data_IF_904690783702
#
_entry.id   IF_904690783702
#
_cell.length_a   1.000
_cell.length_b   1.000
_cell.length_c   1.000
_cell.angle_alpha   90.00
_cell.angle_beta   90.00
_cell.angle_gamma   90.00
#
_symmetry.space_group_name_H-M   'P 1'
#
loop_
_entity.id
_entity.type
_entity.pdbx_description
1 polymer ?
#
# COMPACT_ATOMS: atom_id res chain seq x y z
N UNK A 1 8.86 37.53 3.08
CA UNK A 1 9.58 37.07 2.02
C UNK A 1 9.05 36.58 0.99
N UNK A 2 8.65 37.25 0.00
CA UNK A 2 7.60 37.01 -1.49
C UNK A 2 8.44 35.39 -2.08
N UNK A 3 9.75 35.53 -1.93
CA UNK A 3 10.54 34.57 -3.00
C UNK A 3 10.52 33.46 -1.96
N UNK A 4 10.43 33.54 -0.60
CA UNK A 4 10.40 32.31 0.20
C UNK A 4 9.23 31.66 -0.03
N UNK A 5 8.38 32.42 -0.26
CA UNK A 5 6.86 31.45 -0.10
C UNK A 5 6.46 31.04 -1.62
N UNK A 6 7.06 31.23 -2.81
CA UNK A 6 7.10 30.80 -4.36
C UNK A 6 7.79 30.07 -4.43
N UNK A 7 9.23 30.25 -3.83
CA UNK A 7 10.31 29.22 -3.60
C UNK A 7 9.66 27.60 -2.93
N UNK A 8 8.87 27.47 -1.91
CA UNK A 8 8.73 27.07 -1.03
C UNK A 8 7.22 26.33 -3.01
N UNK A 9 6.27 26.68 -3.12
CA UNK A 9 5.67 26.34 -4.29
C UNK A 9 6.21 25.55 -5.43
N UNK A 10 7.18 25.71 -5.69
CA UNK A 10 8.02 25.37 -6.50
C UNK A 10 8.72 23.91 -6.57
N UNK A 11 8.60 24.12 -5.11
CA UNK A 11 9.39 23.09 -4.79
C UNK A 11 8.64 21.52 -4.51
N UNK A 12 7.40 22.03 -4.22
CA UNK A 12 6.38 21.16 -3.65
C UNK A 12 5.52 20.76 -5.00
N UNK A 13 5.92 21.54 -6.37
CA UNK A 13 5.14 21.37 -7.58
C UNK A 13 6.49 19.98 -8.16
N UNK A 14 7.63 20.07 -7.94
CA UNK A 14 8.73 19.64 -8.35
C UNK A 14 8.56 17.83 -7.57
N UNK A 15 8.51 18.42 -6.20
CA UNK A 15 8.19 16.53 -5.85
C UNK A 15 6.96 16.24 -5.97
N UNK A 16 6.29 16.60 -6.67
CA UNK A 16 4.70 16.13 -7.33
C UNK A 16 5.41 14.80 -8.43
N UNK A 17 6.05 16.17 -8.93
CA UNK A 17 6.50 15.16 -10.54
C UNK A 17 7.38 14.18 -10.21
N UNK A 18 8.07 14.57 -9.58
CA UNK A 18 9.01 13.27 -9.46
C UNK A 18 8.73 12.31 -8.96
N UNK A 19 7.69 12.44 -8.20
CA UNK A 19 7.05 11.25 -7.64
C UNK A 19 5.62 10.62 -8.48
N UNK A 20 4.92 11.26 -8.99
CA UNK A 20 4.81 10.70 -9.83
C UNK A 20 5.30 9.66 -11.21
N UNK A 21 6.67 10.45 -11.86
CA UNK A 21 7.55 9.57 -12.46
C UNK A 21 8.03 8.44 -11.82
N UNK A 22 8.07 8.12 -10.67
CA UNK A 22 8.68 7.61 -10.18
C UNK A 22 7.88 5.94 -10.28
N UNK A 23 6.19 6.88 -9.59
CA UNK A 23 5.43 5.55 -9.45
C UNK A 23 5.31 5.31 -10.80
N UNK A 24 4.89 6.34 -12.54
CA UNK A 24 4.95 5.55 -13.40
C UNK A 24 6.05 4.47 -13.92
N UNK A 25 7.12 4.89 -13.75
CA UNK A 25 8.67 3.85 -13.83
C UNK A 25 8.72 2.63 -13.30
N UNK A 26 7.70 2.38 -12.35
CA UNK A 26 7.72 1.31 -11.45
C UNK A 26 6.10 0.36 -11.38
N UNK A 27 5.45 1.26 -12.55
CA UNK A 27 3.97 0.62 -12.50
C UNK A 27 4.01 -0.75 -13.56
N UNK A 28 4.56 -1.04 -14.23
CA UNK A 28 5.15 -2.19 -14.88
C UNK A 28 5.35 -3.38 -13.80
N UNK A 29 6.32 -3.43 -12.87
CA UNK A 29 6.92 -4.48 -12.11
C UNK A 29 5.49 -4.19 -10.96
N UNK A 30 5.07 -2.54 -10.05
CA UNK A 30 4.55 -3.41 -9.76
C UNK A 30 2.79 -4.17 -9.94
N UNK A 31 2.53 -3.88 -11.11
CA UNK A 31 1.86 -4.75 -11.83
C UNK A 31 1.73 -6.13 -11.59
N UNK A 32 2.96 -6.61 -11.94
CA UNK A 32 3.78 -7.75 -12.08
C UNK A 32 3.38 -8.77 -10.97
N UNK A 33 3.79 -7.83 -9.97
CA UNK A 33 3.62 -8.32 -8.54
C UNK A 33 2.34 -8.52 -8.22
N UNK A 34 0.84 -7.72 -8.64
CA UNK A 34 -0.04 -7.80 -7.83
C UNK A 34 -0.94 -9.22 -8.80
N UNK A 35 -0.38 -9.21 -10.31
CA UNK A 35 -0.55 -10.79 -10.68
C UNK A 35 -0.52 -11.50 -10.21
N UNK A 36 0.70 -11.55 -9.30
CA UNK A 36 0.94 -12.78 -8.54
C UNK A 36 0.21 -13.37 -7.15
N UNK A 37 -0.52 -11.99 -7.13
CA UNK A 37 -1.01 -12.25 -5.39
C UNK A 37 -2.49 -12.86 -5.91
N UNK A 38 -3.06 -13.63 -5.20
CA UNK A 38 -4.96 -13.59 -4.89
C UNK A 38 -5.46 -12.72 -4.70
N UNK A 39 -6.83 -13.10 -4.77
CA UNK A 39 -7.63 -11.50 -4.60
C UNK A 39 -8.02 -10.95 -3.27
N UNK A 40 -7.65 -12.30 -2.22
CA UNK A 40 -7.82 -12.23 -0.99
C UNK A 40 -6.45 -11.64 0.04
N UNK A 41 -5.22 -11.68 -0.97
CA UNK A 41 -4.07 -11.73 -0.24
C UNK A 41 -3.87 -9.63 -0.97
N UNK A 42 -4.39 -9.62 -2.04
CA UNK A 42 -4.47 -8.13 -2.63
C UNK A 42 -5.82 -7.12 -1.80
N UNK A 43 -6.46 -7.76 -1.24
CA UNK A 43 -7.32 -7.29 -0.05
C UNK A 43 -6.63 -7.44 1.41
N UNK A 44 -5.70 -8.01 1.45
CA UNK A 44 -5.19 -7.45 2.55
C UNK A 44 -4.01 -6.79 2.42
N UNK A 45 -3.53 -6.47 1.60
CA UNK A 45 -1.94 -5.22 1.40
C UNK A 45 -3.09 -4.03 1.37
N UNK A 46 -4.87 -4.25 0.62
CA UNK A 46 -5.45 -2.70 0.80
C UNK A 46 -6.17 -2.61 2.36
N UNK A 47 -6.07 -3.42 3.12
CA UNK A 47 -6.14 -3.53 4.46
C UNK A 47 -5.09 -2.75 4.85
N UNK A 48 -4.24 -3.37 4.93
CA UNK A 48 -2.96 -2.36 5.71
C UNK A 48 -2.61 -1.21 5.00
N UNK A 49 -2.57 -0.91 3.80
CA UNK A 49 -2.45 0.24 3.29
C UNK A 49 -3.78 1.23 3.99
N UNK A 50 -4.48 0.76 4.02
CA UNK A 50 -5.50 1.83 4.73
C UNK A 50 -5.73 2.25 6.47
N UNK A 51 -4.58 1.20 7.03
CA UNK A 51 -4.74 1.40 8.14
C UNK A 51 -5.08 0.38 9.56
N UNK A 52 -5.90 -0.73 8.61
CA UNK A 52 -6.66 -1.78 9.40
C UNK A 52 -5.74 -2.48 10.52
N UNK A 53 -5.78 -2.82 11.94
CA UNK A 53 -5.14 -3.19 12.60
C UNK A 53 -6.08 -4.76 12.94
N UNK A 54 -7.04 -4.95 12.61
CA UNK A 54 -8.18 -6.09 13.02
C UNK A 54 -8.63 -6.80 12.15
N UNK A 55 -7.58 -7.53 11.29
CA UNK A 55 -7.95 -8.29 9.98
C UNK A 55 -9.48 -9.44 10.30
N UNK A 56 -9.57 -9.32 11.54
CA UNK A 56 -10.44 -10.65 12.06
C UNK A 56 -11.91 -9.94 12.16
N UNK A 57 -11.48 -9.02 12.68
CA UNK A 57 -12.91 -7.78 12.63
C UNK A 57 -13.95 -8.28 11.22
N UNK A 58 -15.45 -9.02 11.69
CA UNK A 58 -16.18 -8.74 10.52
C UNK A 58 -16.52 -7.62 9.14
N UNK A 59 -16.80 -6.57 9.99
CA UNK A 59 -16.69 -5.21 9.29
C UNK A 59 -15.71 -5.55 7.59
N UNK A 60 -13.80 -5.40 8.69
CA UNK A 60 -12.74 -5.31 7.85
C UNK A 60 -13.00 -6.37 6.74
N UNK A 61 -13.19 -7.83 7.20
CA UNK A 61 -12.83 -9.18 6.62
C UNK A 61 -13.99 -8.80 5.10
N UNK A 62 -15.53 -8.32 5.16
CA UNK A 62 -16.89 -7.60 4.34
C UNK A 62 -15.98 -7.11 3.11
N UNK A 63 -14.93 -5.89 3.93
CA UNK A 63 -14.94 -4.63 2.96
C UNK A 63 -14.11 -4.77 2.33
N UNK A 64 -12.44 -5.77 2.86
CA UNK A 64 -11.39 -6.00 2.03
C UNK A 64 -11.60 -7.71 1.45
N UNK A 65 -13.16 -8.51 1.67
CA UNK A 65 -12.69 -9.69 0.94
C UNK A 65 -11.79 -10.28 1.55
N UNK A 66 -11.05 -10.39 2.78
CA UNK A 66 -10.18 -11.51 3.22
C UNK A 66 -10.39 -13.05 3.95
N UNK A 67 -11.52 -12.87 3.56
CA UNK A 67 -11.86 -14.72 3.56
C UNK A 67 -11.86 -15.56 5.13
N UNK A 68 -11.57 -16.33 5.52
CA UNK A 68 -11.72 -17.27 6.39
C UNK A 68 -10.60 -16.65 8.00
N UNK A 69 -10.45 -17.38 8.91
CA UNK A 69 -9.38 -16.62 10.00
C UNK A 69 -8.08 -17.36 9.59
N UNK A 70 -8.50 -18.65 8.89
CA UNK A 70 -7.35 -19.62 8.40
C UNK A 70 -6.21 -19.24 7.40
N UNK A 71 -7.57 -18.35 6.20
CA UNK A 71 -6.53 -17.37 5.08
C UNK A 71 -5.78 -16.54 5.28
N UNK A 72 -6.84 -15.54 6.04
CA UNK A 72 -6.16 -13.90 6.90
C UNK A 72 -4.17 -14.45 7.60
N UNK A 73 -4.26 -15.73 7.98
CA UNK A 73 -3.39 -15.98 9.13
C UNK A 73 -2.16 -16.18 7.34
N UNK A 74 -2.51 -17.18 6.90
CA UNK A 74 -2.00 -17.64 5.84
C UNK A 74 -1.37 -16.47 5.05
N UNK A 75 -2.22 -15.49 4.52
CA UNK A 75 -1.94 -14.42 3.66
C UNK A 75 -1.24 -13.29 4.04
N UNK A 76 -0.99 -13.38 5.70
CA UNK A 76 -0.26 -12.79 6.30
C UNK A 76 1.28 -12.82 6.17
N UNK A 77 1.61 -14.43 6.00
CA UNK A 77 2.54 -14.81 6.25
C UNK A 77 3.14 -14.86 4.66
N UNK A 78 2.49 -15.09 3.94
CA UNK A 78 2.65 -14.81 2.64
C UNK A 78 3.16 -13.57 2.05
N UNK A 79 2.36 -12.51 2.58
CA UNK A 79 3.04 -11.04 2.19
C UNK A 79 4.35 -10.97 2.72
N UNK A 80 4.63 -11.09 4.15
CA UNK A 80 5.84 -11.34 4.61
C UNK A 80 7.10 -11.97 3.96
N UNK A 81 7.08 -13.08 4.14
CA UNK A 81 7.80 -13.72 2.96
C UNK A 81 8.06 -13.66 1.36
N UNK A 82 6.89 -12.55 0.51
CA UNK A 82 7.47 -12.22 -0.74
C UNK A 82 8.05 -10.53 -0.26
N UNK A 83 8.43 -10.20 0.63
CA UNK A 83 8.96 -8.89 1.36
C UNK A 83 8.31 -8.16 0.59
N UNK A 84 6.96 -7.74 0.83
CA UNK A 84 6.03 -7.11 0.54
C UNK A 84 5.10 -6.30 1.99
N UNK A 85 5.17 -6.38 3.16
CA UNK A 85 5.41 -5.91 4.04
C UNK A 85 5.87 -6.16 5.26
N UNK A 86 6.09 -6.02 6.48
CA UNK A 86 6.84 -6.78 7.44
C UNK A 86 5.81 -5.97 8.70
N UNK A 87 6.55 -7.36 8.86
CA UNK A 87 5.43 -7.44 10.77
C UNK A 87 6.49 -6.60 12.16
N UNK A 88 5.70 -5.89 12.75
CA UNK A 88 6.06 -5.02 13.76
C UNK A 88 5.34 -5.21 14.90
N UNK A 89 5.30 -6.01 15.89
CA UNK A 89 4.40 -6.65 16.47
C UNK A 89 3.20 -7.16 16.37
N UNK A 90 2.37 -6.57 16.24
CA UNK A 90 0.66 -6.61 15.71
C UNK A 90 0.18 -6.10 14.59
N UNK A 91 1.07 -4.61 14.10
CA UNK A 91 0.73 -4.28 13.45
C UNK A 91 1.53 -4.44 11.63
N UNK A 92 1.43 -4.07 10.61
CA UNK A 92 2.25 -3.93 9.21
C UNK A 92 2.09 -3.20 8.94
N UNK A 93 3.79 -3.24 8.37
CA UNK A 93 3.92 -1.66 7.31
C UNK A 93 4.71 -2.29 5.49
N UNK A 94 4.43 -1.62 4.82
CA UNK A 94 5.17 -1.93 3.58
C UNK A 94 6.34 -2.21 3.51
N UNK A 95 7.00 -2.52 2.76
CA UNK A 95 8.55 -2.98 3.17
C UNK A 95 9.23 -1.85 2.06
N UNK A 96 8.17 -1.26 0.81
CA UNK A 96 9.05 -0.34 -0.22
C UNK A 96 8.02 0.63 -0.35
N UNK A 97 8.28 1.87 0.29
CA UNK A 97 6.93 3.04 0.63
C UNK A 97 6.74 3.50 -0.93
N UNK A 98 7.37 3.41 -2.10
CA UNK A 98 6.83 3.51 -3.36
C UNK A 98 5.97 2.70 -4.00
N UNK A 99 5.90 1.37 -3.35
CA UNK A 99 5.17 0.28 -3.62
C UNK A 99 3.35 0.68 -2.63
N UNK A 100 3.58 1.32 -2.12
CA UNK A 100 2.70 1.54 -0.54
C UNK A 100 1.55 2.84 -1.60
N UNK A 101 2.73 3.79 -1.96
CA UNK A 101 2.29 5.23 -2.46
C UNK A 101 1.33 4.77 -4.18
N UNK A 102 2.23 4.05 -4.36
CA UNK A 102 1.46 3.71 -6.14
C UNK A 102 0.19 2.62 -5.92
N UNK A 103 -0.11 1.63 -4.83
CA UNK A 103 -1.27 0.80 -4.31
C UNK A 103 -2.33 2.26 -3.73
N UNK A 104 -2.19 3.04 -3.01
CA UNK A 104 -3.22 3.78 -2.50
C UNK A 104 -3.32 4.62 -3.78
N UNK A 105 -2.89 5.05 -4.73
CA UNK A 105 -3.22 5.37 -5.53
C UNK A 105 -3.89 4.83 -6.49
N UNK A 106 -3.53 3.79 -6.62
CA UNK A 106 -4.30 2.88 -8.15
C UNK A 106 -5.73 2.48 -7.46
N UNK A 107 -6.58 2.43 -5.95
CA UNK A 107 -7.26 1.62 -5.43
C UNK A 107 -7.89 3.01 -4.30
N UNK A 108 -7.32 4.08 -4.69
CA UNK A 108 -7.78 5.42 -4.52
C UNK A 108 -8.18 5.38 -2.47
N UNK A 109 -7.32 4.83 -2.06
CA UNK A 109 -6.92 4.85 -1.08
C UNK A 109 -5.99 5.85 0.16
N UNK A 110 -7.39 6.21 0.62
CA UNK A 110 -7.06 8.17 1.74
C UNK A 110 -5.87 7.63 2.59
N UNK A 111 -5.02 8.04 2.37
CA UNK A 111 -4.02 8.36 3.56
C UNK A 111 -4.20 8.55 5.19
#
# INVERSE_FOLDING_TARGET
FLWSHTDKEVTQELLDNQLQLVLDTNEDLFLTEMDELTPTQIGMLKAIASGEKHFNAKDVVETYGLGQPQSITRNKKVLVEKDLVEKHLQDFSFVDPVFELWLKREYNILP
#
